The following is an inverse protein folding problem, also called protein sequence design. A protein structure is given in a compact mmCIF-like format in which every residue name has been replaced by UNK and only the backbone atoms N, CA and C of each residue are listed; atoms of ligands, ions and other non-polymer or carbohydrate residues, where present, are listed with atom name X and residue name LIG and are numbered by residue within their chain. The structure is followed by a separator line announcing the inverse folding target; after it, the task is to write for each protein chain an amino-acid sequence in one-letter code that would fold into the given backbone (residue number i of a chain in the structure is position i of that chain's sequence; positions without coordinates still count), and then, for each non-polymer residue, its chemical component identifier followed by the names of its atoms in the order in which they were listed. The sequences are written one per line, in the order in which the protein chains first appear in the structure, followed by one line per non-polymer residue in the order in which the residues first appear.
data_IF_662513198772
#
_entry.id   IF_662513198772
#
_cell.length_a   1.000
_cell.length_b   1.000
_cell.length_c   1.000
_cell.angle_alpha   90.00
_cell.angle_beta   90.00
_cell.angle_gamma   90.00
#
_symmetry.space_group_name_H-M   'P 1'
#
loop_
_entity.id
_entity.type
_entity.pdbx_description
1 polymer ?
#
# COMPACT_ATOMS: atom_id res chain seq x y z
N UNK A 1 -19.92 1.73 26.45
CA UNK A 1 -19.17 2.60 25.24
C UNK A 1 -19.66 1.40 23.91
N UNK A 2 -20.57 2.43 23.26
CA UNK A 2 -20.70 1.83 21.85
C UNK A 2 -19.56 1.53 20.78
N UNK A 3 -19.50 0.54 19.84
CA UNK A 3 -18.53 0.97 18.91
C UNK A 3 -18.98 0.22 17.47
N UNK A 4 -18.96 1.03 16.57
CA UNK A 4 -19.26 0.99 15.39
C UNK A 4 -18.20 0.14 14.58
N UNK A 5 -18.55 -0.98 14.07
CA UNK A 5 -17.58 -1.80 12.92
C UNK A 5 -18.74 -1.85 11.65
N UNK A 6 -17.67 -2.32 10.94
CA UNK A 6 -17.77 -2.59 9.30
C UNK A 6 -17.72 -4.11 9.48
N UNK A 7 -18.82 -4.76 9.11
CA UNK A 7 -18.44 -6.45 8.44
C UNK A 7 -18.69 -6.37 7.39
N UNK A 8 -17.52 -8.23 7.05
CA UNK A 8 -17.75 -8.42 5.30
C UNK A 8 -19.41 -9.10 5.51
N UNK A 9 -20.21 -8.63 4.52
CA UNK A 9 -21.65 -9.44 4.34
C UNK A 9 -21.88 -10.31 3.77
N UNK A 10 -21.24 -10.51 2.35
CA UNK A 10 -21.18 -11.75 1.36
C UNK A 10 -19.79 -10.81 0.87
N UNK A 11 -19.48 -11.78 -0.16
CA UNK A 11 -18.23 -11.82 -1.10
C UNK A 11 -18.56 -11.31 -2.33
N UNK A 12 -17.82 -10.46 -2.99
CA UNK A 12 -18.31 -9.64 -4.38
C UNK A 12 -18.17 -10.44 -5.30
N UNK A 13 -19.17 -10.42 -6.32
CA UNK A 13 -19.08 -11.07 -7.41
C UNK A 13 -18.88 -10.39 -8.89
N UNK A 14 -17.70 -10.29 -8.88
CA UNK A 14 -16.86 -9.09 -10.03
C UNK A 14 -16.69 -7.69 -8.50
N UNK A 15 -16.77 -6.60 -9.57
CA UNK A 15 -16.71 -5.67 -8.80
C UNK A 15 -17.37 -5.85 -7.48
N UNK A 16 -16.55 -5.47 -6.16
CA UNK A 16 -17.36 -5.38 -4.99
C UNK A 16 -17.86 -3.83 -5.44
N UNK A 17 -19.10 -3.85 -3.89
CA UNK A 17 -19.78 -2.97 -4.09
C UNK A 17 -20.45 -1.97 -2.36
N UNK A 18 -20.86 -1.34 -1.68
CA UNK A 18 -21.37 -1.26 -0.61
C UNK A 18 -22.17 -1.57 0.15
N UNK A 19 -23.12 -2.82 -0.56
CA UNK A 19 -23.53 -3.81 -0.10
C UNK A 19 -23.07 -5.32 0.38
N UNK A 20 -21.66 -5.14 -0.12
CA UNK A 20 -20.81 -6.44 0.59
C UNK A 20 -20.63 -6.25 2.01
N UNK A 21 -20.24 -4.77 2.74
CA UNK A 21 -20.18 -4.25 3.74
C UNK A 21 -21.47 -4.06 5.08
N UNK A 22 -21.48 -4.30 6.26
CA UNK A 22 -22.34 -3.94 6.94
C UNK A 22 -22.20 -3.16 8.08
N UNK A 23 -22.69 -2.17 8.50
CA UNK A 23 -22.47 -1.37 9.46
C UNK A 23 -22.96 -1.97 10.73
N UNK A 24 -22.18 -2.39 11.82
CA UNK A 24 -22.89 -3.07 13.06
C UNK A 24 -22.43 -1.93 14.41
N UNK A 25 -22.94 -2.19 15.00
CA UNK A 25 -23.18 -1.28 16.39
C UNK A 25 -23.04 -2.72 17.50
N UNK A 26 -21.84 -2.62 18.24
CA UNK A 26 -21.70 -3.44 19.23
C UNK A 26 -20.74 -2.69 21.16
N UNK A 27 -21.11 -3.72 21.89
CA UNK A 27 -20.66 -3.29 23.30
C UNK A 27 -18.86 -3.14 22.83
N UNK A 28 -18.26 -2.62 23.64
CA UNK A 28 -16.76 -2.73 23.92
C UNK A 28 -16.96 -3.74 24.92
N UNK A 29 -15.91 -4.73 24.21
CA UNK A 29 -16.10 -6.34 25.15
C UNK A 29 -14.95 -5.80 26.53
N UNK A 30 -14.75 -6.02 27.60
CA UNK A 30 -14.41 -5.98 29.14
C UNK A 30 -12.52 -6.62 28.91
N UNK A 31 -11.69 -6.20 29.22
CA UNK A 31 -10.28 -6.47 29.21
C UNK A 31 -9.88 -7.54 29.61
N UNK A 32 -9.59 -8.77 29.08
CA UNK A 32 -8.65 -9.82 30.05
C UNK A 32 -7.35 -9.58 29.87
N UNK A 33 -6.72 -10.44 30.74
CA UNK A 33 -5.77 -9.93 30.87
C UNK A 33 -4.30 -10.63 29.74
N UNK A 34 -3.80 -9.07 29.57
CA UNK A 34 -2.60 -8.95 28.46
C UNK A 34 -3.24 -8.28 27.53
N UNK A 35 -4.88 -8.02 27.72
CA UNK A 35 -5.52 -7.18 26.60
C UNK A 35 -5.42 -6.15 26.93
N UNK A 36 -5.71 -5.36 25.23
CA UNK A 36 -5.12 -3.53 25.63
C UNK A 36 -6.41 -2.99 24.45
N UNK A 37 -7.16 -2.15 24.95
CA UNK A 37 -8.42 -1.17 24.76
C UNK A 37 -7.68 -0.40 23.56
N UNK A 38 -7.70 -0.17 22.29
CA UNK A 38 -7.50 1.10 21.60
C UNK A 38 -8.12 1.72 20.64
N UNK A 39 -8.79 2.95 21.44
CA UNK A 39 -9.42 4.06 20.25
C UNK A 39 -9.03 4.64 19.08
N UNK A 40 -9.53 3.89 17.88
CA UNK A 40 -8.24 4.00 16.63
C UNK A 40 -8.58 5.72 16.08
N UNK A 41 -7.67 6.64 15.40
CA UNK A 41 -8.20 7.73 15.09
C UNK A 41 -8.12 7.80 13.47
N UNK A 42 -7.46 6.99 13.03
CA UNK A 42 -7.38 6.48 11.56
C UNK A 42 -7.61 4.74 11.22
N UNK A 43 -7.71 4.92 10.24
CA UNK A 43 -8.15 3.35 9.92
C UNK A 43 -7.44 3.65 7.99
N UNK A 44 -6.18 2.46 8.15
CA UNK A 44 -5.66 2.13 6.64
C UNK A 44 -6.42 1.63 5.49
N UNK A 45 -6.71 2.20 4.58
CA UNK A 45 -7.50 1.64 3.31
C UNK A 45 -6.76 1.19 2.47
N UNK A 46 -7.06 -0.58 2.16
CA UNK A 46 -5.30 -0.49 1.12
C UNK A 46 -5.94 -1.93 0.06
N UNK A 47 -5.57 -2.10 -1.14
CA UNK A 47 -6.06 -3.23 -1.90
C UNK A 47 -6.02 -4.23 -1.70
N UNK A 48 -5.37 -4.35 -1.09
CA UNK A 48 -4.66 -6.30 -0.36
C UNK A 48 -6.62 -6.63 -0.27
N UNK A 49 -6.98 -5.76 0.71
CA UNK A 49 -8.34 -5.94 1.50
C UNK A 49 -9.46 -6.69 0.52
N UNK A 50 -9.37 -6.54 -1.18
CA UNK A 50 -10.08 -6.58 -1.96
C UNK A 50 -9.88 -8.11 -1.94
N UNK A 51 -8.80 -8.58 -1.90
CA UNK A 51 -8.62 -9.99 -2.07
C UNK A 51 -8.85 -10.80 -0.92
N UNK A 52 -8.87 -10.04 -0.11
CA UNK A 52 -9.64 -11.18 1.08
C UNK A 52 -10.69 -11.19 1.53
N UNK A 53 -11.88 -10.08 0.41
CA UNK A 53 -13.13 -10.69 0.68
C UNK A 53 -13.49 -12.08 -0.56
N UNK A 54 -12.13 -12.62 -1.08
CA UNK A 54 -12.84 -13.61 -2.15
C UNK A 54 -11.91 -14.84 -0.83
N UNK A 55 -12.88 -16.18 -1.74
CA UNK A 55 -12.56 -17.30 -1.27
C UNK A 55 -11.28 -18.62 -1.55
N UNK A 56 -10.99 -17.77 -3.08
CA UNK A 56 -10.22 -18.32 -4.09
C UNK A 56 -8.39 -18.10 -3.11
N UNK A 57 -7.70 -19.67 -3.14
CA UNK A 57 -6.54 -19.49 -2.82
C UNK A 57 -5.93 -18.32 -2.64
N UNK A 58 -4.84 -17.91 -1.97
CA UNK A 58 -4.48 -17.02 -1.49
C UNK A 58 -3.17 -16.53 -0.65
N UNK A 59 -2.22 -15.83 -0.64
CA UNK A 59 -1.33 -16.16 0.10
C UNK A 59 -1.80 -16.22 2.40
N UNK A 60 -2.86 -15.75 2.29
CA UNK A 60 -3.58 -15.64 3.49
C UNK A 60 -5.13 -15.97 3.45
N UNK A 61 -5.61 -16.78 4.73
CA UNK A 61 -6.91 -17.08 5.10
C UNK A 61 -7.90 -15.74 4.76
N UNK A 62 -9.15 -16.22 3.76
CA UNK A 62 -10.00 -15.38 3.32
C UNK A 62 -10.78 -14.30 4.63
N UNK A 63 -10.75 -12.96 4.68
CA UNK A 63 -11.91 -12.65 5.80
C UNK A 63 -13.50 -13.08 5.63
N UNK A 64 -13.60 -13.63 6.99
CA UNK A 64 -14.61 -14.22 7.83
C UNK A 64 -15.74 -13.19 7.18
N UNK A 65 -16.83 -13.93 7.29
CA UNK A 65 -18.57 -13.01 6.79
C UNK A 65 -18.55 -13.46 8.04
N UNK A 66 -19.61 -12.31 8.03
CA UNK A 66 -20.04 -11.60 9.43
C UNK A 66 -19.11 -10.86 10.76
N UNK A 67 -17.79 -10.95 10.31
CA UNK A 67 -16.93 -10.27 11.30
C UNK A 67 -16.43 -8.72 10.54
N UNK A 68 -15.82 -8.26 11.28
CA UNK A 68 -14.69 -6.87 11.46
C UNK A 68 -13.95 -7.17 9.98
N UNK A 69 -14.31 -6.17 9.01
CA UNK A 69 -13.40 -5.91 8.44
C UNK A 69 -11.97 -5.84 8.27
N UNK A 70 -10.98 -6.70 7.63
CA UNK A 70 -9.74 -6.37 8.22
C UNK A 70 -9.10 -4.75 7.71
N UNK A 71 -8.14 -4.30 8.59
CA UNK A 71 -7.57 -3.39 8.42
C UNK A 71 -6.44 -2.91 9.45
N UNK A 72 -5.35 -2.19 8.67
CA UNK A 72 -4.44 -1.64 9.83
C UNK A 72 -5.07 -0.17 10.72
N UNK A 73 -4.50 0.00 11.83
CA UNK A 73 -5.13 1.45 12.48
C UNK A 73 -4.53 2.23 13.38
N UNK A 74 -4.44 3.41 13.44
CA UNK A 74 -3.42 3.76 13.88
C UNK A 74 -4.39 5.11 15.18
N UNK A 75 -4.10 4.71 16.91
CA UNK A 75 -5.05 5.33 17.52
C UNK A 75 -4.44 5.69 18.66
N UNK A 76 -4.87 5.25 19.77
CA UNK A 76 -4.45 5.39 21.33
C UNK A 76 -4.91 4.55 22.22
N UNK A 77 -4.38 4.06 22.93
CA UNK A 77 -4.59 2.99 24.43
C UNK A 77 -5.58 3.70 25.47
N UNK A 78 -6.66 3.29 25.26
CA UNK A 78 -7.90 3.77 26.50
C UNK A 78 -7.62 3.16 27.75
N UNK A 79 -7.25 1.93 27.36
CA UNK A 79 -7.10 1.23 28.87
C UNK A 79 -6.15 -0.16 28.57
N UNK A 80 -5.59 -0.22 29.54
CA UNK A 80 -4.67 -1.78 29.35
C UNK A 80 -4.55 -2.64 30.42
N UNK A 81 -4.85 -3.92 30.45
CA UNK A 81 -4.02 -4.90 31.28
C UNK A 81 -2.68 -5.95 30.91
N UNK A 82 -1.91 -4.81 30.07
CA UNK A 82 -0.52 -5.74 29.60
C UNK A 82 0.59 -4.79 29.66
N UNK A 83 1.68 -5.43 30.59
CA UNK A 83 2.72 -4.50 31.15
C UNK A 83 3.37 -3.12 30.30
N UNK A 84 3.99 -3.61 29.00
CA UNK A 84 4.24 -2.44 27.75
C UNK A 84 3.35 -1.48 26.99
N UNK A 85 2.10 -1.69 27.64
CA UNK A 85 0.96 -0.61 27.24
C UNK A 85 0.18 0.39 28.52
N UNK A 86 0.18 1.65 28.36
CA UNK A 86 -0.42 2.46 29.06
C UNK A 86 -1.28 3.41 28.75
N UNK A 87 -2.62 3.46 29.19
CA UNK A 87 -3.70 4.95 28.75
C UNK A 87 -2.83 6.37 27.87
N UNK A 88 -3.11 6.34 27.01
CA UNK A 88 -2.78 7.53 26.33
C UNK A 88 -1.33 7.43 25.32
N UNK A 89 -0.81 6.22 25.55
CA UNK A 89 0.08 5.54 24.25
C UNK A 89 -0.13 5.63 23.11
N UNK A 90 0.37 6.22 22.11
CA UNK A 90 -0.21 5.76 20.72
C UNK A 90 0.57 4.84 20.03
N UNK A 91 -0.20 4.38 18.94
CA UNK A 91 -0.13 2.92 18.74
C UNK A 91 -0.45 3.09 16.99
N UNK A 92 -0.11 1.79 16.59
CA UNK A 92 -0.44 1.58 15.52
C UNK A 92 -0.66 -0.08 15.50
N UNK A 93 -1.86 -0.80 14.76
CA UNK A 93 -1.84 -2.28 14.19
C UNK A 93 -2.63 -2.94 13.43
N UNK A 94 -3.54 -3.98 13.35
CA UNK A 94 -4.23 -4.24 13.22
C UNK A 94 -5.38 -4.20 13.49
N UNK A 95 -6.49 -3.15 13.74
CA UNK A 95 -7.31 -2.77 14.84
C UNK A 95 -8.90 -3.31 13.77
N UNK A 96 -9.04 -3.28 12.29
CA UNK A 96 -10.01 -3.48 11.75
C UNK A 96 -10.68 -2.59 11.22
N UNK A 97 -11.53 -2.56 11.05
CA UNK A 97 -12.77 -1.72 10.26
C UNK A 97 -13.92 -1.09 11.68
N UNK A 98 -13.03 -0.63 12.23
CA UNK A 98 -14.21 -0.32 13.55
C UNK A 98 -13.62 1.06 14.37
N UNK A 99 -14.56 1.67 15.40
CA UNK A 99 -13.59 2.43 16.02
C UNK A 99 -12.79 2.09 17.79
N UNK A 100 -13.05 0.80 17.96
CA UNK A 100 -12.43 0.45 19.20
C UNK A 100 -12.03 -0.77 18.65
N UNK A 101 -10.77 -1.26 19.20
CA UNK A 101 -10.70 -2.66 19.39
C UNK A 101 -10.12 -3.39 20.58
N UNK A 102 -10.32 -4.63 20.80
CA UNK A 102 -9.30 -5.47 21.86
C UNK A 102 -8.11 -6.01 21.33
N UNK A 103 -7.42 -5.83 21.75
CA UNK A 103 -6.03 -6.46 21.43
C UNK A 103 -5.45 -7.21 22.29
N UNK A 104 -4.78 -8.31 21.79
CA UNK A 104 -3.52 -8.74 22.47
C UNK A 104 -2.36 -8.28 22.41
N UNK A 105 -1.81 -7.80 23.68
CA UNK A 105 -0.65 -7.30 23.36
C UNK A 105 0.56 -8.22 22.82
N UNK A 106 0.71 -9.25 23.33
CA UNK A 106 1.47 -10.13 23.08
C UNK A 106 1.55 -10.41 21.65
N UNK A 107 0.69 -10.32 20.78
CA UNK A 107 0.04 -10.83 19.38
C UNK A 107 1.70 -10.31 18.71
N UNK A 108 2.52 -11.34 18.37
CA UNK A 108 3.69 -10.86 16.77
C UNK A 108 2.99 -9.76 16.13
N UNK A 109 3.33 -9.30 15.45
CA UNK A 109 3.04 -8.36 14.63
C UNK A 109 2.16 -7.59 14.79
N UNK A 110 1.66 -7.73 16.12
CA UNK A 110 -0.10 -6.78 16.35
C UNK A 110 0.25 -5.09 16.50
N UNK A 111 0.16 -4.90 18.03
CA UNK A 111 0.08 -3.64 18.30
C UNK A 111 1.29 -3.12 19.12
N UNK A 112 1.76 -1.83 17.96
CA UNK A 112 3.21 -1.28 17.94
C UNK A 112 3.25 0.14 18.07
N UNK A 113 3.93 0.60 19.54
CA UNK A 113 3.89 2.09 19.97
C UNK A 113 4.56 2.92 19.09
N UNK A 114 3.81 3.94 18.86
CA UNK A 114 4.72 4.97 17.73
C UNK A 114 4.70 6.48 18.44
N UNK A 115 5.82 7.04 18.20
CA UNK A 115 6.41 8.17 18.45
C UNK A 115 5.90 9.61 17.43
N UNK A 116 4.90 10.46 18.44
CA UNK A 116 4.14 11.22 16.96
C UNK A 116 4.87 12.26 17.53
N UNK A 117 5.95 13.24 18.19
CA UNK A 117 6.65 13.95 18.48
C UNK A 117 7.09 14.48 16.84
N UNK A 118 7.23 13.83 15.84
CA UNK A 118 8.06 14.41 14.64
C UNK A 118 6.87 13.82 13.44
N UNK A 119 6.32 12.89 13.65
CA UNK A 119 5.54 12.01 12.79
C UNK A 119 4.33 12.18 13.01
N UNK A 120 3.46 12.51 12.43
CA UNK A 120 1.98 12.67 12.19
C UNK A 120 1.69 11.00 12.27
N UNK A 121 0.64 10.79 13.09
CA UNK A 121 0.03 9.09 13.50
C UNK A 121 -0.64 8.57 12.31
N UNK A 122 -0.83 9.61 11.19
CA UNK A 122 -1.91 9.13 10.08
C UNK A 122 -0.75 8.32 9.56
N UNK A 123 0.96 9.15 9.05
CA UNK A 123 1.73 8.42 8.73
C UNK A 123 2.76 6.80 8.75
N UNK A 124 2.03 6.46 10.17
CA UNK A 124 2.31 5.07 10.50
C UNK A 124 1.22 4.26 10.55
N UNK A 125 -0.08 4.61 9.29
CA UNK A 125 -0.08 3.37 8.32
C UNK A 125 -0.38 3.64 6.96
N UNK A 126 0.68 4.54 6.50
CA UNK A 126 1.77 4.91 5.16
C UNK A 126 2.86 4.48 4.89
N UNK A 127 3.78 5.91 4.78
CA UNK A 127 4.97 6.18 4.52
C UNK A 127 6.01 5.46 5.68
N UNK A 128 5.43 4.99 6.97
CA UNK A 128 6.08 4.89 7.86
C UNK A 128 5.25 3.44 8.62
N UNK A 129 4.74 2.57 7.55
CA UNK A 129 4.06 1.65 8.03
C UNK A 129 4.43 0.31 7.06
N UNK A 130 3.26 -0.24 6.67
CA UNK A 130 3.62 -1.21 5.89
C UNK A 130 3.32 -0.99 4.07
N UNK A 131 3.12 0.23 3.94
CA UNK A 131 2.92 1.04 2.89
C UNK A 131 4.73 1.35 2.19
N UNK A 132 5.33 1.77 3.22
CA UNK A 132 7.12 2.25 3.37
C UNK A 132 7.58 1.33 3.22
N UNK A 133 7.46 0.40 4.48
CA UNK A 133 8.60 -0.96 4.01
C UNK A 133 8.49 -2.23 2.99
N UNK A 134 7.21 -2.03 1.90
CA UNK A 134 6.48 -2.80 1.09
C UNK A 134 7.42 -1.94 -0.22
N UNK A 135 7.64 -0.52 0.10
CA UNK A 135 8.80 0.19 -1.07
C UNK A 135 9.66 -0.22 -0.86
N UNK A 136 10.53 -0.42 0.65
CA UNK A 136 11.95 -0.16 0.79
C UNK A 136 12.36 -1.80 -0.09
N UNK A 137 11.21 -2.98 0.78
CA UNK A 137 11.96 -4.01 0.38
C UNK A 137 11.90 -4.21 -1.09
N UNK A 138 10.64 -4.00 -1.46
CA UNK A 138 10.64 -4.51 -3.18
C UNK A 138 12.03 -3.81 -3.99
N UNK A 139 12.13 -2.88 -3.44
CA UNK A 139 13.28 -1.90 -4.41
C UNK A 139 14.42 -1.93 -3.85
N UNK A 140 14.84 -2.47 -2.92
CA UNK A 140 16.30 -2.53 -2.26
C UNK A 140 16.40 -4.10 -2.10
N UNK A 141 15.46 -5.16 -1.88
CA UNK A 141 16.22 -6.27 -2.21
C UNK A 141 15.51 -7.41 -2.60
N UNK A 142 14.68 -6.80 -3.80
CA UNK A 142 14.11 -7.20 -4.87
C UNK A 142 14.94 -6.88 -6.64
N UNK A 143 14.52 -5.28 -6.69
CA UNK A 143 14.91 -4.40 -7.75
C UNK A 143 16.86 -4.70 -7.18
N UNK A 144 16.98 -4.45 -6.09
CA UNK A 144 18.32 -4.60 -5.96
C UNK A 144 19.20 -2.84 -6.64
N UNK A 145 18.45 -2.14 -6.30
CA UNK A 145 18.56 -1.12 -7.16
C UNK A 145 19.98 -0.23 -6.84
N UNK A 146 20.88 0.16 -7.93
CA UNK A 146 22.11 0.68 -7.60
C UNK A 146 21.86 2.24 -8.32
N UNK A 147 22.93 2.70 -8.12
CA UNK A 147 23.67 4.17 -8.43
C UNK A 147 23.28 4.16 -10.39
N UNK A 148 22.48 4.54 -11.16
CA UNK A 148 22.80 4.84 -11.98
C UNK A 148 21.56 4.25 -12.95
N UNK A 149 21.11 3.21 -12.13
CA UNK A 149 19.67 2.00 -12.67
C UNK A 149 18.76 3.22 -12.54
N UNK A 150 17.73 2.63 -13.73
CA UNK A 150 16.33 3.04 -14.01
C UNK A 150 15.60 2.33 -13.69
N UNK A 151 14.61 3.40 -12.59
CA UNK A 151 13.61 2.67 -11.89
C UNK A 151 12.25 2.77 -12.20
N UNK A 152 11.48 1.68 -13.04
CA UNK A 152 9.95 2.11 -13.47
C UNK A 152 9.36 1.50 -12.09
N UNK A 153 8.09 2.97 -12.18
CA UNK A 153 6.76 2.73 -10.81
C UNK A 153 6.16 2.80 -11.32
N UNK A 154 5.01 1.58 -11.21
CA UNK A 154 3.80 1.89 -11.54
C UNK A 154 2.75 1.94 -10.50
N UNK A 155 1.52 3.12 -10.44
CA UNK A 155 1.13 3.72 -9.66
C UNK A 155 2.09 4.52 -8.91
N UNK A 156 2.58 5.27 -9.70
CA UNK A 156 3.98 6.29 -8.97
C UNK A 156 3.16 7.12 -8.04
N UNK A 157 1.99 7.80 -7.77
CA UNK A 157 1.31 8.65 -6.49
C UNK A 157 0.74 7.64 -5.83
N UNK A 158 1.01 6.61 -5.77
CA UNK A 158 0.02 5.78 -4.64
C UNK A 158 0.95 5.89 -3.50
N UNK A 159 0.82 5.33 -2.28
CA UNK A 159 0.87 5.10 -1.16
C UNK A 159 2.46 4.51 -1.22
N UNK A 160 2.44 3.34 -1.90
CA UNK A 160 3.81 2.81 -2.22
C UNK A 160 4.66 3.39 -2.89
N UNK A 161 3.99 3.77 -4.45
CA UNK A 161 4.84 4.01 -5.44
C UNK A 161 5.39 5.20 -5.26
N UNK A 162 4.80 6.03 -4.53
CA UNK A 162 5.48 7.46 -4.17
C UNK A 162 6.82 7.48 -3.25
N UNK A 163 6.65 6.56 -2.89
CA UNK A 163 7.70 6.37 -1.61
C UNK A 163 8.90 5.29 -2.83
N UNK A 164 8.61 5.03 -3.14
CA UNK A 164 9.65 3.80 -4.27
C UNK A 164 11.06 4.74 -4.88
N UNK A 165 10.08 5.61 -5.73
CA UNK A 165 10.81 6.72 -6.48
C UNK A 165 11.46 7.26 -5.89
N UNK A 166 11.37 7.62 -4.83
CA UNK A 166 11.76 9.22 -4.06
C UNK A 166 12.86 8.06 -3.31
N UNK A 167 13.00 6.74 -2.85
CA UNK A 167 13.69 5.65 -2.08
C UNK A 167 14.69 5.84 -3.23
N UNK A 168 14.57 5.79 -4.51
CA UNK A 168 14.61 5.02 -6.03
C UNK A 168 16.02 6.65 -6.09
N UNK A 169 15.39 7.49 -5.94
CA UNK A 169 16.38 8.86 -6.25
C UNK A 169 17.23 9.42 -5.11
N UNK A 170 17.17 8.76 -4.00
CA UNK A 170 17.85 9.03 -2.82
C UNK A 170 19.16 8.22 -3.31
N UNK A 171 18.83 7.21 -4.25
CA UNK A 171 20.01 6.15 -4.29
C UNK A 171 20.99 6.33 -5.80
N UNK A 172 20.29 7.67 -6.07
CA UNK A 172 21.07 7.97 -7.35
C UNK A 172 20.49 7.36 -8.61
N UNK A 173 19.07 6.60 -8.43
CA UNK A 173 19.13 6.26 -9.36
C UNK A 173 17.62 7.17 -10.81
N UNK A 174 17.92 6.62 -11.72
CA UNK A 174 16.28 7.61 -12.41
C UNK A 174 15.22 6.78 -12.48
N UNK A 175 14.12 7.65 -11.90
CA UNK A 175 13.19 7.13 -11.37
C UNK A 175 12.03 7.62 -12.20
N UNK A 176 11.28 7.13 -12.99
CA UNK A 176 10.26 7.08 -14.13
C UNK A 176 8.87 6.57 -13.30
N UNK A 177 8.13 7.16 -13.19
CA UNK A 177 6.33 7.04 -13.36
C UNK A 177 5.56 6.41 -13.84
N UNK A 178 4.76 5.96 -13.63
CA UNK A 178 3.00 5.81 -14.22
C UNK A 178 2.36 6.27 -13.76
N UNK A 179 1.48 6.94 -13.70
CA UNK A 179 0.49 7.69 -12.95
C UNK A 179 -0.65 8.26 -13.83
N UNK A 180 -2.04 8.36 -13.32
CA UNK A 180 -3.55 8.47 -13.86
C UNK A 180 -3.57 9.79 -13.70
N UNK A 181 -3.04 10.48 -14.65
CA UNK A 181 -3.94 12.14 -15.03
C UNK A 181 -3.28 12.95 -14.93
N UNK A 182 -3.14 14.11 -15.32
CA UNK A 182 -1.98 14.88 -15.40
C UNK A 182 -1.77 15.49 -14.16
N UNK A 183 -2.36 15.94 -13.22
CA UNK A 183 -2.47 16.62 -11.38
C UNK A 183 -1.34 15.29 -10.87
N UNK A 184 -1.32 14.01 -11.42
CA UNK A 184 -1.24 12.84 -10.74
C UNK A 184 0.66 13.04 -10.91
N UNK A 185 0.66 13.32 -12.18
CA UNK A 185 2.18 13.00 -12.66
C UNK A 185 2.79 14.00 -12.19
N UNK A 186 2.30 15.37 -12.71
CA UNK A 186 2.84 16.49 -12.26
C UNK A 186 3.21 16.72 -10.68
N UNK A 187 2.56 16.29 -9.78
CA UNK A 187 2.78 15.49 -8.63
C UNK A 187 4.18 14.72 -8.32
N UNK A 188 4.24 13.73 -9.07
CA UNK A 188 4.87 13.16 -8.91
C UNK A 188 6.48 13.71 -9.22
N UNK A 189 6.53 14.29 -10.54
CA UNK A 189 7.85 14.93 -11.00
C UNK A 189 8.20 16.07 -10.32
N UNK A 190 7.18 17.18 -9.79
CA UNK A 190 7.54 18.22 -9.21
C UNK A 190 7.65 18.36 -7.78
N UNK A 191 6.59 17.52 -7.01
CA UNK A 191 7.18 17.43 -5.59
C UNK A 191 7.54 16.31 -5.02
N UNK A 192 7.60 14.85 -5.50
CA UNK A 192 8.30 13.95 -5.29
C UNK A 192 10.21 13.72 -5.73
N UNK A 193 10.37 14.28 -7.00
CA UNK A 193 11.53 14.31 -7.82
C UNK A 193 11.53 13.48 -8.80
N UNK A 194 10.79 12.40 -9.45
CA UNK A 194 10.62 11.71 -9.90
C UNK A 194 11.21 12.49 -11.63
N UNK A 195 11.98 11.79 -12.24
CA UNK A 195 12.99 12.18 -13.84
C UNK A 195 11.60 12.74 -14.95
N UNK A 196 10.87 11.93 -14.81
CA UNK A 196 9.38 11.70 -15.33
C UNK A 196 8.46 11.04 -15.19
N UNK A 197 7.12 11.36 -15.15
CA UNK A 197 5.87 10.55 -15.17
C UNK A 197 4.89 9.99 -16.41
N UNK A 198 4.77 9.07 -16.90
CA UNK A 198 3.41 9.16 -17.96
C UNK A 198 1.99 8.83 -17.28
N UNK A 199 1.57 9.66 -18.02
CA UNK A 199 -0.10 9.55 -17.67
C UNK A 199 -0.73 8.49 -18.79
N UNK A 200 -0.95 6.95 -17.99
CA UNK A 200 -1.52 6.23 -18.73
C UNK A 200 -2.97 6.35 -19.04
N UNK A 201 -3.68 7.43 -18.72
CA UNK A 201 -4.94 7.68 -19.35
C UNK A 201 -5.31 8.21 -20.48
N UNK A 202 -3.96 9.10 -21.03
CA UNK A 202 -3.68 9.58 -22.60
C UNK A 202 -3.19 8.35 -23.60
N UNK A 203 -2.76 7.11 -22.93
CA UNK A 203 -2.11 6.21 -23.87
C UNK A 203 -3.30 4.84 -23.70
N UNK A 204 -4.46 5.34 -24.36
CA UNK A 204 -5.49 4.54 -24.77
C UNK A 204 -5.09 2.95 -25.24
N UNK A 205 -4.33 2.98 -26.32
CA UNK A 205 -3.60 1.47 -26.84
C UNK A 205 -2.02 1.57 -26.47
N UNK A 206 -2.16 -0.25 -26.20
CA UNK A 206 -0.86 -0.33 -25.40
C UNK A 206 0.45 -0.06 -26.36
N UNK A 207 0.29 0.11 -27.39
CA UNK A 207 1.66 0.92 -28.28
C UNK A 207 1.78 2.58 -28.34
N UNK A 208 0.79 3.00 -27.56
CA UNK A 208 1.14 4.58 -27.34
C UNK A 208 1.78 4.48 -26.05
N UNK A 209 1.31 3.19 -25.20
CA UNK A 209 1.96 3.50 -24.03
C UNK A 209 2.96 3.19 -24.03
N UNK A 210 3.71 2.05 -24.61
CA UNK A 210 5.16 1.50 -25.13
C UNK A 210 5.69 2.60 -25.63
N UNK A 211 5.61 3.71 -26.73
CA UNK A 211 6.28 4.59 -27.56
C UNK A 211 6.76 6.01 -26.49
N UNK A 212 5.88 5.93 -25.40
CA UNK A 212 5.69 7.13 -24.54
C UNK A 212 6.44 6.59 -23.02
N UNK A 213 6.78 5.35 -22.98
CA UNK A 213 7.52 4.78 -22.05
C UNK A 213 9.26 4.29 -22.29
N UNK A 214 9.09 4.30 -23.69
CA UNK A 214 10.48 4.34 -24.74
C UNK A 214 10.65 5.50 -24.85
N UNK A 215 10.01 6.44 -25.00
CA UNK A 215 11.14 8.47 -24.81
C UNK A 215 11.51 8.40 -23.29
N UNK A 216 10.51 7.86 -22.40
CA UNK A 216 10.91 8.32 -20.95
C UNK A 216 12.14 7.62 -20.22
N UNK A 217 12.37 6.22 -21.32
CA UNK A 217 13.64 5.38 -20.94
C UNK A 217 14.35 5.08 -21.53
N UNK A 218 15.09 6.17 -22.42
CA UNK A 218 16.12 6.01 -23.51
C UNK A 218 16.77 4.56 -23.75
N UNK A 219 17.65 4.46 -22.13
CA UNK A 219 18.57 3.74 -21.52
C UNK A 219 17.93 2.30 -21.44
N UNK A 220 16.69 2.19 -21.29
CA UNK A 220 15.97 1.05 -20.92
C UNK A 220 15.57 0.95 -19.29
N UNK A 221 15.61 -0.27 -18.72
CA UNK A 221 14.37 -0.36 -17.62
C UNK A 221 15.51 -1.22 -16.68
N UNK A 222 16.45 -0.65 -15.92
CA UNK A 222 16.90 -1.74 -14.82
C UNK A 222 16.34 -2.42 -13.79
N UNK A 223 15.21 -1.96 -13.45
CA UNK A 223 14.17 -2.23 -12.49
C UNK A 223 12.88 -2.03 -12.20
N UNK A 224 11.92 -2.96 -11.97
CA UNK A 224 10.64 -2.23 -11.79
C UNK A 224 9.81 -2.70 -11.26
N UNK A 225 9.49 -1.58 -10.10
CA UNK A 225 8.25 -1.65 -9.15
C UNK A 225 6.71 -1.86 -9.67
N UNK A 226 6.10 -2.97 -9.40
CA UNK A 226 5.22 -3.38 -10.28
C UNK A 226 4.07 -3.47 -8.98
N UNK A 227 2.83 -2.91 -9.81
CA UNK A 227 1.69 -2.40 -8.19
C UNK A 227 0.58 -2.64 -9.35
N UNK A 228 0.11 -2.81 -10.64
CA UNK A 228 -0.63 -2.92 -11.49
C UNK A 228 -0.98 -3.93 -12.06
N UNK A 229 -0.42 -4.68 -12.96
CA UNK A 229 -0.31 -5.66 -14.00
C UNK A 229 -0.84 -5.21 -14.98
N UNK A 230 -0.83 -6.06 -16.22
CA UNK A 230 -2.02 -5.91 -17.34
C UNK A 230 -0.85 -5.35 -18.42
N UNK A 231 -1.61 -4.00 -19.32
CA UNK A 231 -0.98 -3.58 -20.29
C UNK A 231 0.08 -2.52 -19.56
N UNK A 232 0.42 -2.32 -18.59
CA UNK A 232 1.46 -1.03 -17.70
C UNK A 232 2.34 -2.12 -17.68
N UNK A 233 2.63 -3.49 -17.24
CA UNK A 233 3.13 -4.45 -16.86
C UNK A 233 3.93 -4.99 -18.45
N UNK A 234 3.45 -5.25 -19.82
CA UNK A 234 3.70 -5.87 -21.19
C UNK A 234 4.30 -4.55 -21.28
N UNK A 235 4.25 -3.43 -21.43
CA UNK A 235 4.47 -2.26 -21.89
C UNK A 235 6.04 -2.37 -21.28
N UNK A 236 6.21 -2.35 -20.04
CA UNK A 236 7.71 -2.52 -18.79
C UNK A 236 7.91 -3.42 -19.39
N UNK A 237 7.75 -5.07 -19.30
CA UNK A 237 8.65 -6.20 -20.15
C UNK A 237 9.20 -5.88 -21.77
N UNK A 238 8.59 -5.38 -22.34
CA UNK A 238 9.88 -4.66 -23.42
C UNK A 238 10.45 -3.76 -23.44
N UNK A 239 10.88 -3.18 -22.46
CA UNK A 239 11.38 -2.03 -21.87
C UNK A 239 12.58 -2.61 -21.01
N UNK A 240 12.41 -3.65 -20.78
CA UNK A 240 13.28 -4.43 -19.56
C UNK A 240 14.90 -4.55 -20.17
N UNK A 241 15.68 -3.88 -19.80
CA UNK A 241 16.98 -4.26 -20.03
C UNK A 241 17.60 -5.89 -19.44
N UNK A 242 18.27 -6.71 -19.77
CA UNK A 242 18.84 -7.68 -20.02
C UNK A 242 19.39 -8.07 -18.16
N UNK A 243 18.99 -8.90 -17.87
CA UNK A 243 18.77 -9.38 -16.82
C UNK A 243 18.04 -7.69 -15.36
N UNK A 244 17.40 -7.73 -15.78
CA UNK A 244 16.24 -6.68 -15.13
C UNK A 244 15.65 -7.47 -14.36
N UNK A 245 15.15 -6.62 -13.44
CA UNK A 245 14.44 -7.17 -12.11
C UNK A 245 13.23 -6.97 -11.93
N UNK A 246 12.51 -7.28 -11.97
CA UNK A 246 10.91 -6.78 -11.67
C UNK A 246 10.33 -7.22 -10.22
N UNK A 247 10.18 -6.20 -9.22
CA UNK A 247 9.11 -6.50 -7.75
C UNK A 247 8.09 -6.47 -8.09
N UNK A 248 7.08 -7.92 -8.10
CA UNK A 248 5.79 -7.67 -8.28
C UNK A 248 5.06 -7.97 -7.02
N UNK A 249 4.56 -6.35 -6.50
CA UNK A 249 4.12 -6.11 -5.23
C UNK A 249 2.58 -6.17 -5.24
N UNK A 250 1.86 -6.02 -6.26
CA UNK A 250 0.51 -5.91 -6.66
C UNK A 250 -0.18 -6.02 -8.20
N UNK A 251 -1.69 -6.44 -8.19
CA UNK A 251 -1.96 -6.31 -9.79
C UNK A 251 -2.98 -5.83 -9.52
N UNK A 252 -3.52 -4.60 -9.18
CA UNK A 252 -4.96 -4.08 -8.84
C UNK A 252 -6.15 -4.25 -9.93
N UNK A 253 -5.06 -3.65 -11.35
CA UNK A 253 -5.84 -4.40 -12.55
C UNK A 253 -6.63 -5.71 -12.49
N UNK A 254 -6.73 -6.64 -12.15
CA UNK A 254 -7.13 -7.51 -11.76
C UNK A 254 -7.95 -8.20 -10.46
N UNK A 255 -8.18 -7.21 -9.64
CA UNK A 255 -8.70 -7.59 -8.02
C UNK A 255 -10.17 -7.53 -8.01
N UNK A 256 -10.70 -7.36 -9.41
CA UNK A 256 -12.02 -7.81 -9.78
C UNK A 256 -12.29 -8.61 -10.34
N UNK A 257 -10.91 -9.76 -10.27
CA UNK A 257 -11.25 -11.24 -10.84
C UNK A 257 -11.31 -11.05 -12.40
N UNK A 258 -10.64 -10.16 -13.21
CA UNK A 258 -10.55 -10.37 -14.50
C UNK A 258 -8.97 -11.01 -14.58
N UNK A 259 -9.02 -11.57 -15.79
CA UNK A 259 -7.81 -12.61 -15.97
C UNK A 259 -6.24 -11.06 -16.25
N UNK A 260 -5.42 -11.65 -15.97
CA UNK A 260 -4.29 -10.46 -16.57
C UNK A 260 -3.42 -10.96 -17.17
N UNK A 261 -3.29 -11.45 -18.73
CA UNK A 261 -2.49 -12.19 -19.17
C UNK A 261 -1.41 -11.64 -19.50
N UNK A 262 0.02 -12.20 -19.67
CA UNK A 262 1.08 -11.89 -19.93
C UNK A 262 0.99 -11.73 -21.70
N UNK A 263 0.96 -10.73 -22.30
CA UNK A 263 1.12 -10.47 -23.90
C UNK A 263 2.05 -11.35 -24.73
N UNK A 264 3.67 -11.04 -24.05
CA UNK A 264 5.00 -11.14 -24.37
C UNK A 264 5.62 -12.14 -23.25
N UNK A 265 5.20 -13.31 -22.88
CA UNK A 265 6.17 -14.10 -21.81
C UNK A 265 7.52 -14.51 -22.87
N UNK A 266 8.18 -14.89 -24.14
CA UNK A 266 9.07 -15.11 -24.56
C UNK A 266 10.16 -13.68 -23.88
N UNK A 267 9.95 -12.45 -23.52
CA UNK A 267 10.90 -11.44 -23.33
C UNK A 267 11.54 -11.67 -21.66
N UNK A 268 10.32 -12.50 -21.15
CA UNK A 268 11.58 -13.13 -19.91
C UNK A 268 12.22 -14.05 -19.75
N UNK A 269 12.22 -15.28 -20.75
CA UNK A 269 13.45 -15.77 -21.52
C UNK A 269 14.56 -15.10 -22.04
N UNK A 270 14.17 -14.18 -22.99
CA UNK A 270 15.38 -13.35 -23.94
C UNK A 270 16.23 -12.70 -23.45
N UNK A 271 15.30 -11.41 -21.90
CA UNK A 271 16.12 -10.80 -21.39
C UNK A 271 16.96 -10.98 -20.25
N UNK A 272 16.25 -12.40 -19.76
CA UNK A 272 16.80 -13.20 -18.30
C UNK A 272 16.41 -12.62 -17.42
N UNK A 273 14.81 -12.08 -17.16
CA UNK A 273 14.15 -11.14 -16.09
C UNK A 273 14.24 -12.06 -14.96
N UNK A 274 14.93 -11.49 -13.85
CA UNK A 274 14.11 -11.69 -12.90
C UNK A 274 12.55 -11.32 -12.14
N UNK A 275 11.56 -12.03 -11.94
CA UNK A 275 9.84 -11.42 -11.56
C UNK A 275 10.26 -12.23 -10.35
N UNK A 276 10.20 -11.21 -9.32
CA UNK A 276 9.71 -11.90 -7.83
C UNK A 276 8.43 -11.32 -7.26
N UNK A 277 7.34 -11.72 -6.44
CA UNK A 277 6.24 -11.96 -6.09
C UNK A 277 6.74 -11.65 -4.50
N UNK A 278 6.17 -10.84 -3.72
CA UNK A 278 6.18 -10.81 -2.21
C UNK A 278 5.47 -10.10 -1.37
N UNK A 279 5.53 -10.69 -0.04
CA UNK A 279 4.31 -10.08 0.75
C UNK A 279 5.46 -9.62 1.81
N UNK A 280 5.49 -8.46 2.68
CA UNK A 280 6.58 -7.95 3.15
C UNK A 280 6.15 -8.19 4.56
N UNK A 281 5.19 -8.83 5.32
CA UNK A 281 4.61 -9.28 5.97
C UNK A 281 5.54 -10.86 6.88
N UNK A 282 6.13 -11.33 5.58
CA UNK A 282 7.06 -12.27 5.71
C UNK A 282 7.98 -12.24 6.00
N UNK A 283 8.05 -10.76 5.73
CA UNK A 283 9.74 -10.55 6.16
C UNK A 283 9.97 -9.67 6.95
N UNK A 284 9.51 -9.71 8.05
CA UNK A 284 9.69 -9.23 9.54
C UNK A 284 10.87 -8.51 10.29
N UNK A 285 11.94 -9.34 9.54
CA UNK A 285 13.24 -8.78 10.54
C UNK A 285 13.96 -7.69 9.39
N UNK A 286 13.08 -7.43 8.18
CA UNK A 286 13.82 -5.66 7.82
C UNK A 286 13.05 -4.77 8.02
N UNK A 287 11.66 -4.90 8.89
CA UNK A 287 10.76 -3.79 9.66
C UNK A 287 11.66 -2.61 10.41
N UNK A 288 12.46 -3.03 11.48
CA UNK A 288 13.17 -2.10 12.10
C UNK A 288 14.11 -1.46 11.33
N UNK A 289 15.13 -2.13 10.23
CA UNK A 289 15.58 -0.91 9.03
C UNK A 289 15.16 -0.08 8.52
N UNK A 290 13.85 -0.90 7.89
CA UNK A 290 13.35 0.34 6.99
C UNK A 290 12.22 1.32 7.92
N UNK A 291 11.69 1.25 8.84
CA UNK A 291 11.07 1.83 9.67
C UNK A 291 11.93 3.16 10.20
N UNK A 292 13.19 2.81 10.68
CA UNK A 292 14.33 3.58 11.10
C UNK A 292 14.54 4.69 10.03
N UNK A 293 14.75 4.07 8.79
CA UNK A 293 15.27 4.80 7.74
C UNK A 293 14.31 5.73 7.19
N UNK A 294 13.22 5.48 6.69
CA UNK A 294 11.60 6.03 6.07
C UNK A 294 11.35 7.25 7.46
N UNK A 295 11.11 6.93 8.53
CA UNK A 295 11.09 7.59 9.47
C UNK A 295 12.14 8.92 9.86
N UNK A 296 13.23 8.43 9.49
CA UNK A 296 13.99 9.53 9.82
C UNK A 296 14.04 11.08 8.50
N UNK A 297 13.82 9.91 7.47
CA UNK A 297 13.42 10.95 5.70
C UNK A 297 12.12 11.23 6.00
N UNK A 298 11.22 11.06 6.73
CA UNK A 298 10.02 11.61 6.79
C UNK A 298 10.34 13.10 8.14
N UNK A 299 10.82 12.52 9.20
CA UNK A 299 11.17 13.41 10.43
C UNK A 299 12.26 14.79 9.90
N UNK A 300 12.84 14.50 8.57
CA UNK A 300 13.93 15.51 8.27
C UNK A 300 13.35 16.15 7.12
N UNK A 301 11.82 15.79 6.31
CA UNK A 301 11.39 16.32 5.17
C UNK A 301 11.96 16.11 4.17
N UNK A 302 12.91 14.60 3.74
CA UNK A 302 13.44 14.09 2.94
C UNK A 302 12.59 13.57 2.02
N UNK A 303 11.39 12.91 2.77
CA UNK A 303 10.55 11.85 2.16
C UNK A 303 9.45 12.59 1.97
N UNK A 304 8.47 12.67 1.26
CA UNK A 304 7.54 13.29 1.08
C UNK A 304 6.57 12.58 0.82
N UNK A 305 5.11 12.56 1.14
CA UNK A 305 4.03 11.63 0.86
C UNK A 305 2.46 12.89 1.13
N UNK A 306 1.27 12.11 0.45
CA UNK A 306 0.28 12.53 0.57
C UNK A 306 -0.77 11.41 1.40
N UNK A 307 -1.89 12.03 1.98
CA UNK A 307 -2.91 11.35 2.17
C UNK A 307 -4.19 11.96 1.50
N UNK A 308 -5.59 10.54 1.43
CA UNK A 308 -6.84 11.08 0.93
C UNK A 308 -7.08 10.30 2.28
N UNK A 309 -7.84 11.72 2.77
CA UNK A 309 -8.45 11.26 4.27
C UNK A 309 -10.23 11.77 4.01
N UNK A 310 -11.04 10.47 4.38
CA UNK A 310 -12.03 10.31 4.23
C UNK A 310 -12.52 10.52 5.76
N UNK A 311 -13.60 11.12 5.86
CA UNK A 311 -14.54 11.33 7.64
C UNK A 311 -15.66 10.37 7.82
N UNK A 312 -15.56 10.14 9.58
CA UNK A 312 -15.83 9.06 9.63
C UNK A 312 -16.20 7.59 9.28
N UNK A 313 -16.37 6.47 10.27
CA UNK A 313 -16.51 5.26 9.92
C UNK A 313 -17.38 4.97 8.90
N UNK A 314 -18.56 5.98 8.74
CA UNK A 314 -19.56 5.26 7.52
C UNK A 314 -19.05 5.69 6.00
N UNK A 315 -17.75 6.58 6.14
CA UNK A 315 -17.58 6.75 4.30
C UNK A 315 -16.52 5.62 4.46
N UNK A 316 -15.85 4.27 4.72
CA UNK A 316 -14.87 3.38 4.64
C UNK A 316 -15.70 3.10 3.47
N UNK A 317 -16.62 2.19 3.41
CA UNK A 317 -17.16 1.05 2.03
C UNK A 317 -16.74 2.08 0.90
N UNK A 318 -17.38 2.88 1.09
CA UNK A 318 -16.98 4.48 -0.28
C UNK A 318 -15.55 4.56 -0.79
N UNK A 319 -14.41 5.08 0.19
CA UNK A 319 -13.44 5.58 -0.30
C UNK A 319 -12.60 3.87 -0.27
N UNK A 320 -12.86 3.08 -0.15
CA UNK A 320 -12.25 1.62 -0.03
C UNK A 320 -12.96 1.25 -1.68
N UNK A 321 -13.98 1.52 -2.06
CA UNK A 321 -14.45 1.30 -3.92
C UNK A 321 -13.76 2.62 -4.49
N UNK A 322 -13.72 4.02 -3.59
CA UNK A 322 -13.17 4.92 -4.95
C UNK A 322 -11.71 4.43 -4.53
N UNK A 323 -10.50 3.53 -3.71
CA UNK A 323 -9.31 3.17 -3.83
C UNK A 323 -9.33 2.79 -4.83
N UNK A 324 -10.17 1.12 -5.01
CA UNK A 324 -9.85 0.06 -6.02
C UNK A 324 -9.95 1.05 -7.71
N UNK A 325 -10.64 2.28 -7.70
CA UNK A 325 -10.57 2.79 -9.09
C UNK A 325 -9.90 3.94 -8.90
N UNK A 326 -9.01 4.06 -8.36
CA UNK A 326 -7.61 5.28 -8.27
C UNK A 326 -8.50 6.86 -8.09
N UNK A 327 -9.03 7.17 -7.56
CA UNK A 327 -9.87 7.60 -6.87
C UNK A 327 -8.81 9.05 -6.13
N UNK A 328 -8.45 7.91 -5.07
CA UNK A 328 -7.25 8.21 -4.15
C UNK A 328 -6.33 9.07 -4.63
N UNK A 329 -5.43 10.19 -3.95
CA UNK A 329 -4.01 10.73 -3.97
C UNK A 329 -3.40 10.51 -2.92
N UNK A 330 -2.22 9.71 -3.56
CA UNK A 330 -1.45 9.20 -2.05
C UNK A 330 -2.17 7.86 -1.46
N UNK A 331 -1.81 7.89 -0.18
CA UNK A 331 -2.22 6.98 0.51
C UNK A 331 -4.11 7.17 1.19
N UNK A 332 -4.63 6.51 1.16
CA UNK A 332 -6.22 6.22 1.66
C UNK A 332 -6.41 6.00 3.24
N UNK A 333 -6.87 6.69 3.51
CA UNK A 333 -7.17 6.67 5.11
C UNK A 333 -8.59 6.85 5.21
N UNK A 334 -9.33 6.51 6.31
CA UNK A 334 -10.57 7.04 7.22
C UNK A 334 -10.45 7.50 8.48
N UNK A 335 -10.48 8.63 9.16
CA UNK A 335 -10.17 9.09 9.95
C UNK A 335 -11.93 9.16 10.77
N UNK A 336 -11.34 8.32 12.19
CA UNK A 336 -12.60 7.86 12.51
C UNK A 336 -13.17 8.49 14.12
N UNK A 337 -12.32 9.34 14.31
CA UNK A 337 -12.72 10.33 15.36
C UNK A 337 -12.44 11.96 15.17
#
# INVERSE_FOLDING_TARGET
MVNKQFHLASRPQGQATTGNFRLVEAPVAALADGQVLVRHHYLSLDPYMRGRMSDAKSYAPPQPLDAVMIGGTAGEVVESRHPNFAAGDRVAGMGGWQQYSVVDGNARGGLRKVDVSRIPLSAYLGVVGMPGVTAWYGLMKICEAESGDTILVSAASGAVGSVVGQLAKAKGCRAIGIAGGAEKCAYVVDELGFDACIDYKVHADPKSLYRALKEATPSGIDGHFENVGGTILDAALARMNPFGRIALCGMISGYDGQAIPLSQPSLILTSRLRIEGFIVSEHMEVWPEALTELGTMVATGKLKYRESVAEGIESAPEAFLGLLKGKNFGKQLVKLT
#
